data_IF_658458270533
#
_entry.id   IF_658458270533
#
_cell.length_a   1.000
_cell.length_b   1.000
_cell.length_c   1.000
_cell.angle_alpha   90.00
_cell.angle_beta   90.00
_cell.angle_gamma   90.00
#
_symmetry.space_group_name_H-M   'P 1'
#
loop_
_entity.id
_entity.type
_entity.pdbx_description
1 polymer ?
#
# COMPACT_ATOMS: atom_id res chain seq x y z
N UNK A 1 11.17 6.92 9.20
CA UNK A 1 11.87 7.05 10.30
C UNK A 1 13.01 6.98 10.62
N UNK A 2 13.22 5.55 11.37
CA UNK A 2 14.57 4.75 11.49
C UNK A 2 15.16 4.14 10.38
N UNK A 3 14.26 4.02 8.99
CA UNK A 3 15.13 2.84 7.96
C UNK A 3 15.34 3.83 6.86
N UNK A 4 15.02 5.48 6.70
CA UNK A 4 14.90 6.63 6.05
C UNK A 4 13.79 6.54 4.83
N UNK A 5 12.91 5.46 5.02
CA UNK A 5 11.79 5.99 4.62
C UNK A 5 10.69 6.83 4.06
N UNK A 6 10.28 7.19 3.09
CA UNK A 6 9.38 8.38 3.46
C UNK A 6 7.60 7.86 3.75
N UNK A 7 7.36 8.37 4.42
CA UNK A 7 5.69 7.84 4.41
C UNK A 7 4.36 9.02 4.60
N UNK A 8 3.24 8.63 3.88
CA UNK A 8 2.69 10.03 4.56
C UNK A 8 1.98 10.38 5.55
N UNK A 9 1.63 11.64 5.59
CA UNK A 9 1.54 12.23 6.87
C UNK A 9 -0.07 11.41 7.42
N UNK A 10 0.24 10.94 8.87
CA UNK A 10 -0.74 9.98 9.08
C UNK A 10 -1.43 10.57 10.25
N UNK A 11 -2.41 10.57 10.32
CA UNK A 11 -3.14 11.01 11.96
C UNK A 11 -4.07 9.57 12.46
N UNK A 12 -4.14 9.13 13.39
CA UNK A 12 -4.87 8.47 13.99
C UNK A 12 -5.75 9.31 15.44
N UNK A 13 -7.07 9.49 14.97
CA UNK A 13 -7.91 10.02 15.76
C UNK A 13 -9.14 10.04 15.96
N UNK A 14 -10.18 10.06 16.88
CA UNK A 14 -11.41 9.81 17.52
C UNK A 14 -11.97 11.22 17.05
N UNK A 15 -11.81 12.65 17.01
CA UNK A 15 -12.45 13.45 17.23
C UNK A 15 -11.92 14.35 15.93
N UNK A 16 -13.67 14.66 15.29
CA UNK A 16 -13.58 15.62 13.90
C UNK A 16 -12.48 16.97 14.24
N UNK A 17 -12.13 17.61 14.97
CA UNK A 17 -10.94 18.86 15.33
C UNK A 17 -10.04 18.37 14.99
N UNK A 18 -9.43 16.73 15.27
CA UNK A 18 -7.99 16.68 15.09
C UNK A 18 -7.76 16.56 13.58
N UNK A 19 -9.09 16.10 13.03
CA UNK A 19 -8.92 16.21 11.36
C UNK A 19 -8.70 17.83 10.86
N UNK A 20 -9.17 18.13 11.28
CA UNK A 20 -9.75 19.91 10.87
C UNK A 20 -8.44 20.48 10.86
N UNK A 21 -7.68 20.52 12.32
CA UNK A 21 -6.09 20.73 12.25
C UNK A 21 -4.99 20.02 11.37
N UNK A 22 -5.59 19.07 11.02
CA UNK A 22 -4.14 18.22 10.17
C UNK A 22 -4.37 18.91 9.32
N UNK A 23 -5.46 19.47 8.55
CA UNK A 23 -5.82 19.93 7.02
C UNK A 23 -5.69 21.23 7.20
N UNK A 24 -4.23 21.74 7.73
CA UNK A 24 -3.93 23.58 7.30
C UNK A 24 -4.25 24.67 6.18
N UNK A 25 -4.54 23.31 5.05
CA UNK A 25 -4.65 24.23 3.83
C UNK A 25 -4.97 22.85 2.79
N UNK A 26 -6.11 23.77 1.93
CA UNK A 26 -6.30 22.58 0.52
C UNK A 26 -5.99 21.20 0.66
N UNK A 27 -6.08 20.24 1.23
CA UNK A 27 -5.01 19.32 0.81
C UNK A 27 -6.38 18.05 0.92
N UNK A 28 -6.17 17.47 -0.10
CA UNK A 28 -7.02 16.12 0.25
C UNK A 28 -6.40 14.90 0.80
N UNK A 29 -7.57 14.58 1.82
CA UNK A 29 -6.71 13.53 2.58
C UNK A 29 -8.05 12.28 2.45
N UNK A 30 -7.14 10.90 2.75
CA UNK A 30 -8.04 9.94 2.47
C UNK A 30 -7.98 9.28 3.70
N UNK A 31 -9.46 8.92 4.04
CA UNK A 31 -8.90 7.08 5.25
C UNK A 31 -9.15 6.03 4.77
N UNK A 32 -8.66 4.90 5.85
CA UNK A 32 -8.28 3.57 5.66
C UNK A 32 -8.58 2.96 6.47
N UNK A 33 -8.87 1.65 6.95
CA UNK A 33 -8.52 0.95 7.92
C UNK A 33 -7.35 0.73 8.72
N UNK A 34 -6.80 0.63 9.94
CA UNK A 34 -6.06 0.29 10.63
C UNK A 34 -4.98 -0.76 10.21
N UNK A 35 -5.97 -1.59 9.93
CA UNK A 35 -5.95 -3.37 10.01
C UNK A 35 -6.80 -3.90 8.78
N UNK A 36 -7.17 -4.76 7.96
CA UNK A 36 -7.53 -5.53 7.49
C UNK A 36 -8.86 -5.54 8.11
N UNK A 37 -9.71 -5.35 7.62
CA UNK A 37 -10.99 -5.16 8.45
C UNK A 37 -12.02 -6.39 8.38
N UNK A 38 -12.54 -6.49 9.49
CA UNK A 38 -13.92 -7.82 9.08
C UNK A 38 -14.71 -7.84 7.95
N UNK A 39 -14.57 -8.64 6.88
CA UNK A 39 -15.49 -8.33 5.57
C UNK A 39 -16.82 -9.30 6.70
N UNK A 40 -17.38 -8.24 6.30
CA UNK A 40 -19.18 -8.37 6.83
C UNK A 40 -19.94 -9.33 5.80
N UNK A 41 -20.53 -10.33 5.85
CA UNK A 41 -21.19 -10.76 5.03
C UNK A 41 -22.69 -10.68 4.70
N UNK A 42 -23.46 -10.39 4.05
CA UNK A 42 -25.05 -10.01 4.63
C UNK A 42 -25.51 -10.54 2.83
N UNK A 43 -26.58 -10.99 3.24
CA UNK A 43 -27.16 -11.41 1.61
C UNK A 43 -26.61 -12.05 0.59
N UNK A 44 -25.54 -12.15 0.69
CA UNK A 44 -24.56 -12.05 -0.46
C UNK A 44 -23.66 -10.93 -0.92
N UNK A 45 -23.62 -9.84 -0.10
CA UNK A 45 -22.74 -8.89 -0.03
C UNK A 45 -21.74 -8.63 0.99
N UNK A 46 -20.34 -8.51 0.53
CA UNK A 46 -19.55 -8.35 1.58
C UNK A 46 -19.39 -6.77 1.50
N UNK A 47 -19.27 -6.26 2.57
CA UNK A 47 -18.62 -4.96 3.02
C UNK A 47 -17.13 -5.17 3.18
N UNK A 48 -16.47 -4.02 2.40
CA UNK A 48 -15.06 -3.79 2.60
C UNK A 48 -14.11 -2.29 3.09
N UNK A 49 -13.24 -2.63 3.32
CA UNK A 49 -12.96 -1.29 4.15
C UNK A 49 -11.94 -0.28 2.91
N UNK A 50 -12.48 0.01 2.24
CA UNK A 50 -11.42 0.60 1.15
C UNK A 50 -11.49 1.66 1.19
N UNK A 51 -9.77 2.29 0.76
CA UNK A 51 -9.17 3.33 0.69
C UNK A 51 -10.53 5.06 0.32
N UNK A 52 -10.80 5.52 0.98
CA UNK A 52 -12.10 6.44 0.75
C UNK A 52 -11.11 8.03 0.75
N UNK A 53 -11.55 8.84 -0.09
CA UNK A 53 -11.29 10.19 -0.10
C UNK A 53 -12.04 10.86 0.54
N UNK A 54 -11.61 11.94 1.91
CA UNK A 54 -12.45 12.69 3.00
C UNK A 54 -12.64 13.70 2.20
N UNK A 55 -14.06 13.83 1.08
CA UNK A 55 -13.81 15.17 0.89
C UNK A 55 -14.91 15.93 1.62
N UNK A 56 -14.87 17.28 1.36
CA UNK A 56 -15.79 18.56 2.09
C UNK A 56 -17.32 18.19 2.92
N UNK A 57 -17.68 16.80 1.98
CA UNK A 57 -19.21 16.70 2.15
C UNK A 57 -18.72 15.57 3.37
N UNK A 58 -18.29 14.27 3.18
CA UNK A 58 -17.95 13.51 3.77
C UNK A 58 -17.13 13.91 5.22
N UNK A 59 -16.37 14.96 5.44
CA UNK A 59 -15.93 15.35 6.82
C UNK A 59 -17.25 16.32 7.39
N UNK A 60 -18.24 17.12 6.75
CA UNK A 60 -19.21 17.69 7.14
C UNK A 60 -20.32 17.02 7.85
N UNK A 61 -20.45 15.55 7.41
CA UNK A 61 -20.89 14.90 7.97
C UNK A 61 -20.80 13.95 9.30
N UNK A 62 -19.44 14.15 9.27
CA UNK A 62 -18.55 13.21 10.81
C UNK A 62 -19.22 14.07 11.82
N UNK A 63 -19.51 13.09 13.10
CA UNK A 63 -20.05 13.08 14.31
C UNK A 63 -18.67 14.01 14.82
N UNK A 64 -18.62 14.78 16.01
CA UNK A 64 -17.63 15.69 16.77
C UNK A 64 -16.34 14.32 17.44
N UNK A 65 -17.11 13.32 17.83
CA UNK A 65 -16.50 12.00 18.02
C UNK A 65 -16.96 10.76 17.30
N UNK A 66 -15.94 10.00 17.14
CA UNK A 66 -16.19 8.83 16.63
C UNK A 66 -15.02 7.53 16.66
N UNK A 67 -15.51 6.58 16.05
CA UNK A 67 -14.52 4.95 16.65
C UNK A 67 -12.68 5.52 16.30
N UNK A 68 -11.97 5.28 16.71
CA UNK A 68 -10.44 5.36 16.26
C UNK A 68 -10.16 5.12 14.69
N UNK A 69 -9.77 5.96 13.91
CA UNK A 69 -10.03 6.26 12.77
C UNK A 69 -8.31 6.86 11.88
N UNK A 70 -7.78 5.62 11.00
CA UNK A 70 -6.76 6.32 10.16
C UNK A 70 -7.26 7.54 9.11
N UNK A 71 -6.66 8.67 9.48
CA UNK A 71 -6.84 9.68 8.61
C UNK A 71 -5.22 10.15 7.82
N UNK A 72 -5.02 9.66 6.37
CA UNK A 72 -3.46 10.19 5.86
C UNK A 72 -3.94 11.35 4.74
N UNK A 73 -3.24 11.94 4.57
CA UNK A 73 -2.59 12.87 3.39
C UNK A 73 -2.51 12.08 2.01
N UNK A 74 -3.52 12.52 1.20
CA UNK A 74 -3.69 12.02 0.05
C UNK A 74 -2.15 11.99 -0.84
N UNK A 75 -1.83 11.47 -1.51
CA UNK A 75 -0.32 11.47 -2.66
C UNK A 75 -1.00 11.52 -3.73
N UNK A 76 -0.54 11.80 -4.83
CA UNK A 76 -0.45 11.70 -6.24
C UNK A 76 0.67 10.51 -6.47
N UNK A 77 0.01 9.78 -6.87
CA UNK A 77 0.65 8.70 -7.75
C UNK A 77 1.16 8.75 -9.25
N UNK A 78 2.29 8.12 -9.71
CA UNK A 78 2.70 8.04 -11.10
C UNK A 78 2.44 6.40 -11.35
N UNK A 79 2.86 5.66 -10.18
CA UNK A 79 2.59 4.42 -10.04
C UNK A 79 2.56 3.50 -8.67
N UNK A 80 1.83 2.75 -8.33
CA UNK A 80 1.82 1.66 -7.54
C UNK A 80 2.86 0.85 -7.40
N UNK A 81 3.88 0.46 -5.91
CA UNK A 81 4.97 -0.66 -7.05
C UNK A 81 4.25 -2.08 -5.70
N UNK A 82 4.19 -2.88 -5.62
CA UNK A 82 4.14 -4.18 -4.79
C UNK A 82 5.71 -4.86 -5.64
N UNK A 83 5.90 -4.73 -3.70
CA UNK A 83 7.50 -5.49 -3.84
C UNK A 83 7.21 -7.01 -3.03
N UNK A 84 7.72 -8.04 -3.69
CA UNK A 84 7.82 -9.29 -2.70
C UNK A 84 9.63 -9.03 -2.26
N UNK A 85 9.13 -9.66 -0.43
CA UNK A 85 11.08 -9.12 -0.04
C UNK A 85 10.97 -11.45 0.71
N UNK A 86 12.29 -11.02 0.31
CA UNK A 86 12.18 -12.75 0.65
C UNK A 86 14.01 -12.77 0.89
N UNK A 87 14.50 -12.88 2.34
CA UNK A 87 15.93 -12.89 2.59
C UNK A 87 16.87 -11.93 1.68
N UNK A 88 16.15 -10.80 2.10
CA UNK A 88 17.41 -9.36 1.54
C UNK A 88 17.21 -9.53 -0.08
N UNK A 89 16.32 -10.31 -1.00
CA UNK A 89 16.53 -9.94 -2.19
C UNK A 89 14.87 -9.00 -2.45
N UNK A 90 14.74 -8.30 -3.10
CA UNK A 90 13.81 -7.79 -3.73
C UNK A 90 12.93 -7.92 -5.52
N UNK A 91 11.80 -8.02 -5.24
CA UNK A 91 11.24 -8.40 -6.92
C UNK A 91 9.93 -7.71 -6.86
N UNK A 92 10.19 -6.29 -7.39
CA UNK A 92 8.94 -5.21 -7.26
C UNK A 92 8.15 -5.50 -8.79
N UNK A 93 7.19 -5.07 -8.64
CA UNK A 93 5.99 -4.78 -10.08
C UNK A 93 5.68 -3.17 -9.69
N UNK A 94 5.15 -2.18 -11.02
CA UNK A 94 5.05 -1.48 -10.75
C UNK A 94 3.26 -1.55 -11.83
N UNK A 95 2.84 -1.34 -11.10
CA UNK A 95 1.04 -0.82 -11.50
C UNK A 95 0.87 0.44 -11.79
N UNK A 96 0.36 0.31 -13.20
CA UNK A 96 -0.31 1.80 -13.98
C UNK A 96 -1.93 1.74 -13.33
N UNK A 97 -1.87 2.17 -12.08
CA UNK A 97 -3.59 2.77 -11.73
C UNK A 97 -3.92 3.77 -12.39
N UNK A 98 -3.19 4.50 -12.92
CA UNK A 98 -4.33 6.34 -13.21
C UNK A 98 -4.54 5.93 -14.44
N UNK A 99 -4.62 5.18 -15.23
CA UNK A 99 -5.53 5.06 -16.45
C UNK A 99 -6.62 4.36 -16.60
N UNK A 100 -7.32 4.13 -15.21
CA UNK A 100 -8.62 3.80 -14.94
C UNK A 100 -8.85 4.83 -13.88
N UNK A 101 -10.28 5.02 -14.03
CA UNK A 101 -10.49 6.03 -12.72
C UNK A 101 -11.25 5.12 -11.62
N UNK A 102 -11.38 4.18 -11.94
CA UNK A 102 -11.91 3.19 -10.44
C UNK A 102 -10.48 2.48 -9.52
N UNK A 103 -9.78 2.73 -10.73
CA UNK A 103 -8.48 1.81 -9.59
C UNK A 103 -7.37 3.57 -9.55
N UNK A 104 -8.00 4.46 -9.49
CA UNK A 104 -6.97 5.40 -9.50
C UNK A 104 -6.46 5.87 -8.01
N UNK A 105 -7.84 6.03 -7.72
CA UNK A 105 -7.45 5.87 -5.86
C UNK A 105 -6.72 4.93 -5.04
N UNK A 106 -7.32 3.64 -5.86
CA UNK A 106 -7.01 2.58 -4.91
C UNK A 106 -7.39 0.88 -6.01
N UNK A 107 -6.36 0.42 -5.91
CA UNK A 107 -5.65 -0.94 -7.13
C UNK A 107 -6.86 -1.80 -7.02
N UNK A 108 -7.43 -1.86 -5.42
CA UNK A 108 -7.87 -3.05 -5.53
C UNK A 108 -9.60 -3.32 -5.60
N UNK A 109 -9.77 -1.91 -6.14
CA UNK A 109 -11.15 -1.29 -7.06
C UNK A 109 -11.09 -1.87 -8.29
N UNK A 110 -10.09 -3.12 -8.67
CA UNK A 110 -9.93 -3.24 -9.85
C UNK A 110 -11.20 -3.92 -10.96
N UNK A 111 -11.00 -3.52 -11.81
CA UNK A 111 -11.61 -3.16 -13.36
C UNK A 111 -10.90 -4.92 -14.65
N UNK A 112 -11.79 -5.66 -13.98
CA UNK A 112 -11.58 -6.79 -14.58
C UNK A 112 -12.21 -6.54 -16.30
N UNK A 113 -12.26 -5.77 -16.76
CA UNK A 113 -13.23 -5.56 -18.52
C UNK A 113 -11.67 -4.64 -18.59
N UNK A 114 -11.00 -3.56 -17.98
CA UNK A 114 -9.75 -3.08 -18.23
C UNK A 114 -8.73 -3.14 -17.31
N UNK A 115 -7.71 -4.25 -17.47
CA UNK A 115 -6.97 -4.38 -16.42
C UNK A 115 -5.55 -3.58 -16.73
N UNK A 116 -5.24 -2.91 -15.35
CA UNK A 116 -3.96 -1.99 -15.11
C UNK A 116 -3.20 -2.98 -15.48
N UNK A 117 -2.16 -2.21 -16.23
CA UNK A 117 -1.06 -2.35 -16.85
C UNK A 117 0.12 -2.87 -15.82
N UNK A 118 0.09 -4.22 -15.55
CA UNK A 118 1.44 -4.42 -14.47
C UNK A 118 3.17 -4.64 -15.27
N UNK A 119 3.98 -4.65 -14.86
CA UNK A 119 5.48 -5.02 -15.34
C UNK A 119 6.34 -5.09 -14.57
N UNK A 120 7.85 -5.68 -14.48
CA UNK A 120 8.39 -5.56 -13.60
C UNK A 120 9.16 -4.30 -13.47
N UNK A 121 9.82 -4.30 -12.17
CA UNK A 121 10.35 -2.70 -11.90
C UNK A 121 11.64 -2.66 -11.43
N UNK A 122 12.36 -1.97 -11.96
CA UNK A 122 13.85 -1.77 -10.70
C UNK A 122 13.94 -1.32 -9.63
N UNK A 123 13.67 -1.01 -8.75
CA UNK A 123 14.28 -0.41 -7.93
C UNK A 123 15.60 0.63 -7.71
N UNK A 124 15.82 1.71 -6.82
CA UNK A 124 16.91 2.21 -6.90
C UNK A 124 17.83 1.80 -6.11
N UNK A 125 18.58 1.60 -6.16
CA UNK A 125 19.91 0.65 -4.99
C UNK A 125 19.00 1.63 -3.50
N UNK A 126 19.32 3.10 -3.46
CA UNK A 126 18.93 3.67 -2.44
C UNK A 126 18.04 3.46 -1.67
N UNK A 127 16.51 2.93 -2.63
CA UNK A 127 15.38 2.41 -2.01
C UNK A 127 15.72 0.90 -1.41
N UNK A 128 15.80 0.29 -2.33
CA UNK A 128 16.53 -1.06 -1.61
C UNK A 128 17.20 -1.23 -0.54
N UNK A 129 18.09 -0.66 -0.25
CA UNK A 129 18.75 -0.63 0.78
C UNK A 129 18.24 -0.25 2.09
N UNK A 130 17.36 0.97 2.00
CA UNK A 130 16.33 1.51 2.89
C UNK A 130 14.95 0.18 3.40
N UNK A 131 14.65 -0.55 2.43
CA UNK A 131 13.57 -1.74 2.40
C UNK A 131 14.12 -2.80 3.15
N UNK A 132 15.90 -3.61 2.92
CA UNK A 132 16.38 -4.16 3.36
C UNK A 132 16.84 -3.91 4.91
N UNK A 133 16.99 -2.83 5.09
CA UNK A 133 17.10 -2.06 6.86
C UNK A 133 15.61 -2.25 7.47
N UNK A 134 14.60 -1.83 6.95
CA UNK A 134 13.28 -1.56 7.50
C UNK A 134 13.00 -3.22 7.65
N UNK A 135 13.24 -4.30 6.85
CA UNK A 135 13.00 -5.35 7.13
C UNK A 135 13.17 -6.07 8.19
N UNK A 136 14.55 -6.29 8.06
CA UNK A 136 15.14 -6.59 9.35
C UNK A 136 15.41 -5.69 10.62
N UNK A 137 14.89 -4.66 10.67
CA UNK A 137 14.53 -3.90 11.73
C UNK A 137 13.12 -4.07 12.56
N UNK A 138 12.36 -4.46 11.89
CA UNK A 138 10.99 -5.65 12.77
C UNK A 138 11.23 -6.83 11.95
N UNK A 139 12.57 -7.57 11.98
CA UNK A 139 12.78 -9.26 11.48
C UNK A 139 11.69 -9.66 10.87
N UNK A 140 11.74 -9.31 10.07
CA UNK A 140 10.66 -9.94 9.00
C UNK A 140 11.71 -10.92 7.64
N UNK A 141 11.95 -11.99 7.45
CA UNK A 141 12.94 -11.91 6.07
C UNK A 141 12.07 -12.47 5.10
N UNK A 142 10.81 -12.37 4.90
CA UNK A 142 9.48 -12.54 4.04
C UNK A 142 8.65 -11.43 3.84
N UNK A 143 7.91 -11.09 3.02
CA UNK A 143 6.80 -9.82 3.35
C UNK A 143 6.43 -9.59 2.11
N UNK A 144 5.35 -8.72 1.89
CA UNK A 144 5.13 -8.20 0.79
C UNK A 144 4.82 -6.81 0.95
N UNK A 145 5.51 -5.18 0.27
CA UNK A 145 5.67 -4.06 0.39
C UNK A 145 4.83 -4.08 0.13
N UNK A 146 4.14 -2.64 0.15
CA UNK A 146 3.41 -1.97 -0.90
C UNK A 146 4.18 -0.29 -0.29
N UNK A 147 4.30 0.31 -1.95
CA UNK A 147 4.77 1.89 -1.90
C UNK A 147 4.06 2.46 -3.37
N UNK A 148 4.58 3.91 -3.09
CA UNK A 148 3.94 4.53 -4.46
C UNK A 148 5.11 5.77 -4.53
N UNK A 149 5.05 5.66 -6.45
CA UNK A 149 6.20 6.57 -6.81
C UNK A 149 5.42 7.45 -7.13
N UNK A 150 5.83 8.63 -6.80
CA UNK A 150 5.31 9.93 -7.39
C UNK A 150 5.32 10.35 -8.68
N UNK A 151 5.05 11.32 -9.05
CA UNK A 151 5.33 11.99 -10.54
C UNK A 151 6.61 12.45 -10.26
N UNK A 152 6.70 13.23 -9.26
CA UNK A 152 8.16 14.05 -8.79
C UNK A 152 9.31 12.88 -8.54
N UNK A 153 9.03 11.66 -8.66
CA UNK A 153 9.92 10.58 -8.45
C UNK A 153 10.41 10.39 -6.99
N UNK A 154 9.31 10.29 -6.15
CA UNK A 154 9.60 10.01 -4.78
C UNK A 154 9.04 9.04 -4.48
N UNK A 155 9.63 8.44 -3.64
CA UNK A 155 9.50 6.90 -3.40
C UNK A 155 8.65 6.79 -1.81
N UNK A 156 7.24 6.59 -1.47
CA UNK A 156 6.20 6.58 -0.56
C UNK A 156 6.45 4.89 -0.06
N UNK A 157 6.71 4.42 1.39
CA UNK A 157 6.06 3.55 2.12
C UNK A 157 4.64 3.70 2.62
N UNK A 158 3.79 2.73 2.14
CA UNK A 158 2.69 2.27 2.76
C UNK A 158 2.52 1.88 3.73
N UNK A 159 3.27 0.14 3.34
CA UNK A 159 2.56 -0.74 4.40
C UNK A 159 3.77 -2.21 3.64
N UNK A 160 3.39 -2.87 5.31
CA UNK A 160 4.11 -4.80 4.62
C UNK A 160 3.36 -5.20 5.69
N UNK A 161 2.83 -6.29 4.34
CA UNK A 161 1.92 -7.69 4.81
C UNK A 161 2.47 -8.66 4.97
N UNK A 162 2.46 -9.08 6.10
CA UNK A 162 3.76 -10.58 7.05
C UNK A 162 3.43 -11.53 6.15
N UNK A 163 2.02 -11.58 5.75
CA UNK A 163 1.39 -12.98 5.29
C UNK A 163 2.53 -12.75 3.71
N UNK A 164 3.29 -11.85 3.10
CA UNK A 164 3.94 -12.11 1.95
C UNK A 164 3.35 -12.87 0.55
N UNK A 165 1.88 -12.23 0.64
CA UNK A 165 1.61 -12.92 -0.88
C UNK A 165 1.98 -11.90 -2.23
N UNK A 166 2.84 -13.38 -2.62
CA UNK A 166 3.37 -13.11 -3.79
C UNK A 166 3.30 -13.11 -5.07
N UNK A 167 1.72 -13.75 -5.66
CA UNK A 167 1.62 -14.59 -7.10
C UNK A 167 1.15 -13.01 -7.57
N UNK A 168 0.64 -12.51 -7.77
CA UNK A 168 0.45 -10.67 -8.30
C UNK A 168 1.57 -10.63 -8.74
N UNK A 169 2.61 -10.97 -8.03
CA UNK A 169 4.23 -10.12 -8.64
C UNK A 169 4.59 -11.46 -8.74
N UNK A 170 5.16 -12.35 -8.99
CA UNK A 170 5.32 -13.45 -9.64
C UNK A 170 4.91 -13.76 -10.98
N UNK A 171 3.78 -13.99 -11.42
CA UNK A 171 2.73 -13.96 -12.60
C UNK A 171 3.03 -12.81 -13.72
N UNK A 172 2.71 -11.71 -13.13
CA UNK A 172 2.82 -10.50 -14.04
C UNK A 172 4.01 -10.23 -14.74
N UNK A 173 4.79 -10.63 -13.85
CA UNK A 173 6.36 -10.32 -13.74
C UNK A 173 7.44 -11.00 -14.17
N UNK A 174 6.70 -12.30 -14.62
CA UNK A 174 7.77 -13.93 -14.47
C UNK A 174 8.57 -14.06 -13.67
N UNK A 175 9.18 -13.88 -12.77
CA UNK A 175 9.90 -13.82 -11.67
C UNK A 175 10.05 -15.25 -11.16
N UNK A 176 8.72 -16.36 -11.13
CA UNK A 176 9.14 -17.63 -10.70
C UNK A 176 9.44 -17.54 -9.22
N UNK A 177 8.66 -16.65 -8.56
CA UNK A 177 8.91 -17.01 -7.05
C UNK A 177 8.60 -17.95 -6.17
N UNK A 178 7.35 -18.50 -6.96
CA UNK A 178 7.02 -20.35 -6.32
C UNK A 178 8.07 -21.15 -6.53
N UNK A 179 9.11 -21.14 -7.11
CA UNK A 179 10.37 -21.75 -7.31
C UNK A 179 11.45 -21.61 -6.75
N UNK A 180 11.45 -20.09 -6.51
CA UNK A 180 12.39 -19.70 -5.76
C UNK A 180 12.14 -19.59 -4.14
N UNK A 181 10.80 -19.58 -3.51
CA UNK A 181 10.70 -19.72 -2.24
C UNK A 181 10.67 -21.46 -2.20
N UNK A 182 10.40 -22.49 -2.95
CA UNK A 182 10.61 -23.90 -2.80
C UNK A 182 12.22 -24.40 -3.33
N UNK A 183 12.76 -23.86 -3.35
CA UNK A 183 14.48 -23.87 -3.49
C UNK A 183 14.82 -23.03 -2.04
N UNK A 184 14.60 -22.14 -1.67
CA UNK A 184 15.20 -21.84 -0.29
C UNK A 184 14.45 -22.43 1.20
N UNK A 185 13.27 -22.83 1.10
CA UNK A 185 12.73 -23.90 1.70
C UNK A 185 13.41 -25.18 2.05
N UNK A 186 13.99 -25.54 1.08
CA UNK A 186 14.31 -26.72 0.76
C UNK A 186 15.74 -26.82 1.33
N UNK A 187 16.54 -25.73 1.06
CA UNK A 187 18.26 -25.80 0.80
C UNK A 187 18.46 -24.74 1.53
N UNK A 188 17.77 -23.44 2.19
CA UNK A 188 18.35 -22.36 3.29
C UNK A 188 18.94 -21.56 2.03
N UNK A 189 18.72 -21.76 0.55
CA UNK A 189 19.85 -20.81 -0.29
C UNK A 189 18.59 -19.84 -1.09
N UNK A 190 19.29 -18.75 -1.83
CA UNK A 190 18.00 -18.19 -3.16
C UNK A 190 19.04 -18.99 -3.98
#
# INVERSE_FOLDING_TARGET
ASAGLNIPDTLITTRKKDIQAFVTKPAKIITKSINEGLVFFNNGYGAYSETTEMDPEFQSGLADTFFPSLVQKYIEKFAELRIFFIHDQLYAMAIFSQQNEQTRLDYRNYDRITPNRNVPFELPGSIKDKLIRFMNAIKLNCGSIDMILTPGNEYIFLEVNPIGQFGMVSQPCNYGLEKLIAHYLSYGTI
#
